data_IF_945001422426
#
_entry.id   IF_945001422426
#
_cell.length_a   1.000
_cell.length_b   1.000
_cell.length_c   1.000
_cell.angle_alpha   90.00
_cell.angle_beta   90.00
_cell.angle_gamma   90.00
#
_symmetry.space_group_name_H-M   'P 1'
#
loop_
_entity.id
_entity.type
_entity.pdbx_description
1 polymer ?
#
# COMPACT_ATOMS: atom_id res chain seq x y z
N UNK A 1 -16.43 -0.40 -14.39
CA UNK A 1 -16.42 0.56 -13.07
C UNK A 1 -14.92 1.15 -12.94
N UNK A 2 -15.24 2.40 -13.19
CA UNK A 2 -13.78 3.64 -13.13
C UNK A 2 -13.96 4.89 -11.93
N UNK A 3 -12.81 4.25 -11.43
CA UNK A 3 -12.54 4.84 -10.15
C UNK A 3 -11.66 5.91 -10.73
N UNK A 4 -11.92 7.24 -9.94
CA UNK A 4 -11.20 8.34 -10.44
C UNK A 4 -9.66 8.59 -10.05
N UNK A 5 -8.66 8.86 -10.88
CA UNK A 5 -7.34 8.65 -10.66
C UNK A 5 -7.24 9.80 -9.99
N UNK A 6 -7.25 9.92 -8.90
CA UNK A 6 -7.08 11.71 -7.93
C UNK A 6 -5.74 11.56 -7.75
N UNK A 7 -4.87 10.10 -7.12
CA UNK A 7 -3.66 10.07 -6.79
C UNK A 7 -2.81 10.53 -7.74
N UNK A 8 -3.34 10.48 -8.79
CA UNK A 8 -2.52 10.97 -10.14
C UNK A 8 -2.00 12.89 -9.53
N UNK A 9 -2.79 13.09 -8.62
CA UNK A 9 -2.47 14.84 -8.20
C UNK A 9 -1.45 14.88 -6.84
N UNK A 10 -1.48 13.53 -6.26
CA UNK A 10 -0.59 13.48 -5.19
C UNK A 10 1.15 13.68 -5.72
N UNK A 11 1.78 14.68 -4.58
CA UNK A 11 3.21 14.87 -4.82
C UNK A 11 3.84 13.67 -5.14
N UNK A 12 4.17 12.62 -4.77
CA UNK A 12 4.90 11.14 -5.02
C UNK A 12 4.31 10.78 -6.39
N UNK A 13 3.69 11.18 -7.02
CA UNK A 13 3.08 11.16 -9.05
C UNK A 13 3.90 11.85 -9.23
N UNK A 14 3.87 13.03 -9.17
CA UNK A 14 4.50 13.95 -9.97
C UNK A 14 6.35 13.62 -10.04
N UNK A 15 6.39 12.98 -8.62
CA UNK A 15 7.79 12.95 -8.14
C UNK A 15 8.02 11.08 -8.88
N UNK A 16 7.37 10.62 -9.30
CA UNK A 16 7.60 9.31 -10.34
C UNK A 16 7.58 8.11 -9.26
N UNK A 17 6.88 8.47 -7.89
CA UNK A 17 7.43 6.98 -6.77
C UNK A 17 5.96 6.47 -6.57
N UNK A 18 5.16 6.67 -7.01
CA UNK A 18 3.24 6.01 -7.24
C UNK A 18 3.52 4.75 -8.56
N UNK A 19 3.21 3.69 -8.35
CA UNK A 19 3.18 2.80 -9.75
C UNK A 19 1.56 1.98 -9.21
N UNK A 20 0.88 1.52 -10.61
CA UNK A 20 0.12 0.53 -10.14
C UNK A 20 0.48 -0.97 -10.20
N UNK A 21 0.20 -1.59 -9.24
CA UNK A 21 0.83 -2.70 -8.88
C UNK A 21 -0.45 -3.92 -9.20
N UNK A 22 -0.28 -5.27 -9.36
CA UNK A 22 -1.40 -5.94 -8.88
C UNK A 22 -2.54 -6.42 -7.92
N UNK A 23 -3.38 -5.76 -7.44
CA UNK A 23 -4.33 -6.15 -6.74
C UNK A 23 -3.79 -7.47 -5.94
N UNK A 24 -3.61 -8.53 -6.31
CA UNK A 24 -3.61 -9.46 -5.68
C UNK A 24 -1.98 -9.78 -4.86
N UNK A 25 -1.25 -9.24 -5.89
CA UNK A 25 0.35 -8.75 -4.94
C UNK A 25 0.12 -8.18 -3.75
N UNK A 26 -0.54 -7.19 -3.48
CA UNK A 26 -0.71 -6.21 -2.52
C UNK A 26 -1.71 -7.46 -1.84
N UNK A 27 -2.73 -8.06 -1.65
CA UNK A 27 -3.65 -8.85 -0.84
C UNK A 27 -2.84 -9.79 0.05
N UNK A 28 -1.61 -10.80 -1.01
CA UNK A 28 -0.58 -10.96 -0.32
C UNK A 28 -0.10 -10.87 0.89
N UNK A 29 -0.13 -9.29 1.16
CA UNK A 29 0.50 -8.87 2.73
C UNK A 29 -0.55 -8.21 3.21
N UNK A 30 -1.58 -8.29 3.08
CA UNK A 30 -2.63 -7.66 4.01
C UNK A 30 -2.85 -8.00 5.32
N UNK A 31 -3.12 -6.98 6.52
CA UNK A 31 -3.29 -7.75 7.87
C UNK A 31 -4.46 -8.07 7.68
N UNK A 32 -4.29 -9.53 8.31
CA UNK A 32 -5.72 -10.45 8.47
C UNK A 32 -6.57 -9.90 9.66
N UNK A 33 -6.20 -9.19 10.77
CA UNK A 33 -6.79 -8.59 11.59
C UNK A 33 -7.63 -6.75 11.35
N UNK A 34 -8.44 -6.81 10.39
CA UNK A 34 -8.78 -5.64 10.08
C UNK A 34 -10.58 -5.78 10.64
N UNK A 35 -10.55 -3.80 10.93
CA UNK A 35 -11.78 -4.25 10.88
C UNK A 35 -13.00 -3.98 10.15
N UNK A 36 -14.44 -4.89 10.31
CA UNK A 36 -15.22 -4.39 9.34
C UNK A 36 -15.61 -2.97 8.91
N UNK A 37 -15.49 -2.11 9.84
CA UNK A 37 -15.14 -0.70 9.36
C UNK A 37 -14.25 0.24 9.59
N UNK A 38 -14.32 1.35 8.81
CA UNK A 38 -13.17 2.06 7.99
C UNK A 38 -13.69 3.60 8.61
N UNK A 39 -11.94 4.01 8.58
CA UNK A 39 -12.40 5.36 9.24
C UNK A 39 -11.99 6.16 7.75
N UNK A 40 -12.30 7.54 7.02
CA UNK A 40 -12.86 8.37 6.07
C UNK A 40 -12.29 9.58 6.82
N UNK A 41 -11.32 10.64 5.91
CA UNK A 41 -10.47 11.39 6.33
C UNK A 41 -10.95 12.11 7.47
N UNK A 42 -12.41 12.24 7.50
CA UNK A 42 -13.18 13.22 8.46
C UNK A 42 -13.66 12.63 9.84
N UNK A 43 -13.08 11.96 9.68
CA UNK A 43 -13.84 10.80 11.00
C UNK A 43 -14.78 10.04 11.42
N UNK A 44 -15.00 10.18 10.16
CA UNK A 44 -16.43 9.08 9.80
C UNK A 44 -16.20 7.97 9.75
N UNK A 45 -16.97 6.90 10.82
CA UNK A 45 -16.78 5.56 10.61
C UNK A 45 -17.55 4.92 9.57
N UNK A 46 -17.24 4.36 8.54
CA UNK A 46 -18.25 3.54 8.05
C UNK A 46 -18.11 1.81 7.50
N UNK A 47 -18.90 1.38 7.34
CA UNK A 47 -18.47 -0.13 6.60
C UNK A 47 -17.96 -0.17 5.22
N UNK A 48 -17.30 -1.60 4.95
CA UNK A 48 -16.40 -1.69 3.82
C UNK A 48 -17.20 -1.30 2.92
N UNK A 49 -18.92 -1.50 2.42
CA UNK A 49 -18.98 -0.94 1.40
C UNK A 49 -19.81 0.48 1.04
N UNK A 50 -19.56 1.37 2.17
CA UNK A 50 -19.83 2.41 2.16
C UNK A 50 -18.87 3.13 2.26
N UNK A 51 -17.59 2.56 1.89
CA UNK A 51 -16.33 2.69 1.90
C UNK A 51 -16.29 2.72 0.42
N UNK A 52 -16.28 1.43 -0.18
CA UNK A 52 -16.24 1.36 -1.83
C UNK A 52 -17.57 2.49 -2.15
N UNK A 53 -18.22 2.71 -1.62
CA UNK A 53 -19.39 3.36 -2.07
C UNK A 53 -18.43 5.35 -2.51
N UNK A 54 -18.02 4.93 -1.39
CA UNK A 54 -17.11 6.39 -0.89
C UNK A 54 -15.92 6.53 -2.07
N UNK A 55 -15.90 5.42 -2.47
CA UNK A 55 -14.17 5.47 -3.11
C UNK A 55 -14.59 5.87 -4.67
N UNK A 56 -15.85 5.06 -4.97
CA UNK A 56 -16.29 5.47 -6.08
C UNK A 56 -16.75 6.64 -6.44
N UNK A 57 -17.61 7.28 -5.40
CA UNK A 57 -17.98 8.44 -5.41
C UNK A 57 -17.07 9.71 -5.74
N UNK A 58 -16.05 9.63 -4.67
CA UNK A 58 -15.24 10.86 -4.09
C UNK A 58 -14.15 10.49 -5.45
N UNK A 59 -13.45 9.43 -5.40
CA UNK A 59 -12.12 8.78 -6.23
C UNK A 59 -10.87 8.46 -5.44
N UNK A 60 -9.73 7.54 -5.53
CA UNK A 60 -8.98 7.33 -5.06
C UNK A 60 -7.80 8.66 -4.85
N UNK A 61 -7.96 8.97 -3.76
CA UNK A 61 -6.56 10.57 -3.41
C UNK A 61 -5.37 9.58 -3.25
N UNK A 62 -5.43 8.84 -2.39
CA UNK A 62 -3.77 8.21 -1.91
C UNK A 62 -3.53 7.03 -2.37
N UNK A 63 -2.40 6.91 -2.68
CA UNK A 63 -1.88 5.78 -3.20
C UNK A 63 -1.56 4.42 -1.87
N UNK A 64 -2.17 3.24 -1.84
CA UNK A 64 -1.19 2.58 -0.53
C UNK A 64 -0.22 3.16 -0.52
N UNK A 65 0.27 2.75 0.69
CA UNK A 65 1.76 2.52 1.17
C UNK A 65 2.02 1.61 2.25
N UNK A 66 3.38 0.84 1.05
CA UNK A 66 4.06 -0.38 1.76
C UNK A 66 5.12 0.49 2.65
N UNK A 67 5.64 -0.08 3.79
CA UNK A 67 6.87 0.07 4.06
C UNK A 67 7.90 -1.19 4.09
N UNK A 68 8.98 -0.93 4.14
CA UNK A 68 10.36 -1.58 4.16
C UNK A 68 11.38 -0.69 5.30
N UNK A 69 11.90 -2.05 6.10
CA UNK A 69 12.93 -1.73 7.12
C UNK A 69 14.31 -2.56 6.54
N UNK A 70 15.09 -1.51 5.64
CA UNK A 70 16.52 -2.58 5.37
C UNK A 70 17.62 -2.97 5.95
N UNK A 71 17.25 -2.87 7.30
CA UNK A 71 18.15 -3.08 8.43
C UNK A 71 17.54 -4.37 9.08
N UNK A 72 16.52 -4.79 9.36
CA UNK A 72 15.73 -5.38 9.31
C UNK A 72 15.24 -6.95 8.50
N UNK A 73 14.94 -6.13 7.44
CA UNK A 73 14.46 -7.04 6.54
C UNK A 73 13.32 -7.44 5.80
N UNK A 74 12.30 -6.64 6.70
CA UNK A 74 10.90 -6.59 6.81
C UNK A 74 10.32 -5.63 6.13
N UNK A 75 9.15 -6.09 5.75
CA UNK A 75 7.92 -5.04 5.52
C UNK A 75 6.47 -5.12 5.25
N UNK A 76 5.59 -4.59 5.36
CA UNK A 76 4.46 -4.26 5.73
C UNK A 76 3.43 -3.43 4.75
N UNK A 77 2.16 -3.85 4.68
CA UNK A 77 1.13 -3.01 4.13
C UNK A 77 0.29 -2.04 5.89
N UNK A 78 1.63 -0.73 5.52
CA UNK A 78 1.58 0.72 6.15
C UNK A 78 -0.11 1.30 6.06
N UNK A 79 -0.43 2.06 4.95
CA UNK A 79 -1.75 2.41 4.51
C UNK A 79 -2.63 1.92 3.81
N UNK A 80 -3.74 1.37 4.12
CA UNK A 80 -5.01 0.92 3.20
C UNK A 80 -4.95 -0.28 3.43
N UNK A 81 -5.10 -1.02 4.36
CA UNK A 81 -5.57 -1.76 4.86
C UNK A 81 -7.31 -2.39 4.54
N UNK A 82 -7.96 -1.60 4.90
CA UNK A 82 -9.40 -1.54 4.56
C UNK A 82 -9.85 -1.43 2.70
N UNK A 83 -8.91 -0.43 2.25
CA UNK A 83 -8.36 -0.28 0.31
C UNK A 83 -8.39 -1.22 -0.17
N UNK A 84 -7.62 -2.42 0.97
CA UNK A 84 -7.19 -3.41 -0.59
C UNK A 84 -8.04 -4.84 0.13
N UNK A 85 -9.24 -4.50 0.90
CA UNK A 85 -10.48 -5.77 0.86
C UNK A 85 -11.05 -5.07 -0.18
N UNK A 86 -11.60 -3.94 -0.12
CA UNK A 86 -12.69 -3.47 -1.10
C UNK A 86 -11.97 -4.07 -2.16
N UNK A 87 -10.96 -3.46 -2.71
CA UNK A 87 -10.62 -3.45 -4.10
C UNK A 87 -10.24 -4.74 -4.28
N UNK A 88 -9.96 -6.31 -3.90
CA UNK A 88 -10.08 -7.38 -3.93
C UNK A 88 -11.63 -7.55 -3.93
N UNK A 89 -12.43 -7.13 -3.34
CA UNK A 89 -13.75 -7.93 -3.18
C UNK A 89 -14.47 -7.68 -4.70
N UNK A 90 -14.01 -6.16 -4.86
CA UNK A 90 -14.59 -5.88 -6.11
C UNK A 90 -13.98 -5.52 -7.53
N UNK A 91 -12.73 -6.71 -7.47
CA UNK A 91 -12.29 -7.02 -8.59
C UNK A 91 -11.49 -6.10 -9.16
N UNK A 92 -11.09 -5.16 -8.60
CA UNK A 92 -10.04 -4.05 -8.95
C UNK A 92 -8.66 -4.55 -9.34
N UNK A 93 -8.64 -4.35 -10.13
CA UNK A 93 -7.08 -5.42 -11.08
C UNK A 93 -5.76 -4.53 -10.70
N UNK A 94 -5.54 -3.10 -10.57
CA UNK A 94 -4.41 -2.31 -10.22
C UNK A 94 -4.79 -1.22 -9.36
N UNK A 95 -3.94 -1.32 -9.03
CA UNK A 95 -3.95 -0.27 -7.67
C UNK A 95 -2.71 0.78 -7.55
N UNK A 96 -2.97 1.71 -7.33
CA UNK A 96 -1.69 2.70 -6.90
C UNK A 96 -0.77 2.68 -5.57
N UNK A 97 0.32 2.03 -5.62
CA UNK A 97 1.16 1.96 -4.12
C UNK A 97 2.65 2.83 -4.78
N UNK A 98 3.16 3.13 -3.31
CA UNK A 98 4.35 3.50 -2.94
C UNK A 98 4.57 2.95 -2.25
N UNK A 99 6.27 2.91 -1.91
CA UNK A 99 7.01 1.95 -1.14
C UNK A 99 7.80 3.36 -0.15
N UNK A 100 7.49 3.28 0.88
CA UNK A 100 8.84 4.22 2.32
C UNK A 100 9.69 3.32 2.55
N UNK A 101 10.54 3.36 2.57
CA UNK A 101 11.87 3.12 2.81
C UNK A 101 12.68 3.79 4.67
N UNK A 102 12.58 2.41 5.20
CA UNK A 102 12.87 3.00 6.85
C UNK A 102 14.31 2.11 7.05
N UNK A 103 14.87 2.29 8.10
CA UNK A 103 16.10 1.90 8.68
C UNK A 103 15.14 0.27 9.13
N UNK A 104 14.01 0.59 10.67
CA UNK A 104 13.72 -1.16 10.28
C UNK A 104 12.09 -1.02 9.90
N UNK A 105 11.31 -1.86 9.87
CA UNK A 105 9.94 -2.01 9.98
C UNK A 105 9.50 -2.99 11.11
N UNK A 106 8.70 -2.76 11.41
CA UNK A 106 7.63 -3.78 13.19
C UNK A 106 7.21 -3.11 13.88
N UNK A 107 7.21 -3.89 15.32
CA UNK A 107 6.32 -3.72 16.36
C UNK A 107 7.11 -2.95 17.41
N UNK A 108 8.40 -3.02 16.68
CA UNK A 108 9.88 -2.29 17.83
C UNK A 108 9.62 -0.83 17.14
N UNK A 109 9.32 -0.01 16.30
CA UNK A 109 9.97 0.73 15.74
C UNK A 109 8.37 2.09 16.56
N UNK A 110 8.81 3.08 16.93
CA UNK A 110 7.82 3.39 17.95
C UNK A 110 6.44 4.38 17.04
N UNK A 111 6.32 4.81 15.81
CA UNK A 111 5.28 4.85 14.98
C UNK A 111 4.73 3.65 14.30
N UNK A 112 4.63 2.62 15.17
CA UNK A 112 4.15 1.30 14.21
C UNK A 112 3.26 0.77 15.64
N UNK A 113 1.82 1.09 15.64
CA UNK A 113 1.13 0.32 16.48
C UNK A 113 1.19 -0.85 16.83
N UNK A 114 1.49 -1.42 17.36
CA UNK A 114 2.48 -2.99 18.06
C UNK A 114 1.09 -3.70 17.58
N UNK A 115 2.15 -5.54 17.18
CA UNK A 115 1.44 -6.75 17.40
C UNK A 115 0.41 -6.64 16.11
N UNK A 116 0.63 -5.78 14.72
CA UNK A 116 0.11 -5.92 13.53
C UNK A 116 0.39 -7.14 12.86
N UNK A 117 -0.80 -8.15 12.31
CA UNK A 117 0.06 -9.31 12.15
C UNK A 117 0.19 -9.72 10.65
N UNK A 118 0.51 -8.50 10.10
CA UNK A 118 0.91 -8.00 8.60
C UNK A 118 2.77 -7.41 8.47
N UNK A 119 3.19 -7.94 9.43
CA UNK A 119 4.65 -7.78 9.21
C UNK A 119 5.52 -9.34 8.36
N UNK A 120 5.69 -8.64 7.67
CA UNK A 120 6.55 -9.97 6.28
C UNK A 120 7.76 -9.89 6.48
N UNK A 121 8.87 -10.70 6.22
CA UNK A 121 10.47 -10.94 6.29
C UNK A 121 9.97 -11.05 4.22
N UNK A 122 11.34 -10.00 4.03
CA UNK A 122 11.30 -9.30 2.53
C UNK A 122 12.21 -10.41 1.60
N UNK A 123 12.96 -11.22 2.82
CA UNK A 123 14.20 -12.25 2.20
C UNK A 123 14.78 -11.75 0.80
N UNK A 124 15.42 -12.15 0.12
CA UNK A 124 15.81 -12.18 -1.11
C UNK A 124 14.79 -11.01 -2.26
N UNK A 125 13.13 -10.80 -1.80
CA UNK A 125 12.57 -10.35 -2.67
C UNK A 125 12.95 -8.61 -2.74
N UNK A 126 13.11 -8.19 -1.42
CA UNK A 126 13.20 -6.57 -1.65
C UNK A 126 15.01 -6.38 -2.25
N UNK A 127 15.29 -5.74 -3.13
CA UNK A 127 16.18 -5.18 -4.16
C UNK A 127 17.24 -4.33 -3.47
N UNK A 128 16.39 -3.60 -2.69
CA UNK A 128 17.76 -1.96 -2.01
C UNK A 128 17.93 -2.95 -0.51
N UNK A 129 19.61 -2.06 -0.57
CA UNK A 129 20.55 -2.32 0.64
C UNK A 129 21.02 -1.15 1.59
N UNK A 130 20.57 -0.01 1.17
CA UNK A 130 20.74 0.86 1.88
C UNK A 130 19.65 2.11 1.22
N UNK A 131 18.92 3.23 2.38
CA UNK A 131 18.05 3.88 2.21
C UNK A 131 18.73 5.27 1.27
N UNK A 132 18.37 5.02 -0.19
CA UNK A 132 18.94 6.26 -0.62
C UNK A 132 17.50 7.62 -1.13
N UNK A 133 16.94 7.19 -1.02
CA UNK A 133 15.20 7.95 -1.11
C UNK A 133 14.37 7.31 0.50
N UNK A 134 13.15 8.49 0.81
CA UNK A 134 12.59 7.54 1.67
C UNK A 134 10.89 7.22 1.04
N UNK A 135 10.95 7.72 -0.32
CA UNK A 135 9.88 6.51 -1.04
C UNK A 135 10.39 6.28 -2.24
N UNK A 136 9.96 5.05 -2.75
CA UNK A 136 10.70 4.32 -3.75
C UNK A 136 9.35 3.82 -4.39
N UNK A 137 9.61 3.93 -6.04
CA UNK A 137 8.30 2.95 -6.54
C UNK A 137 8.60 1.13 -5.95
N UNK A 138 7.61 0.90 -6.21
CA UNK A 138 7.37 -0.50 -5.70
C UNK A 138 8.88 -1.69 -6.46
N UNK A 139 8.08 -1.51 -8.11
CA UNK A 139 9.31 -2.19 -8.62
C UNK A 139 10.87 -1.89 -8.57
N UNK A 140 11.07 -0.50 -7.89
CA UNK A 140 12.75 -0.31 -7.69
C UNK A 140 12.84 -1.06 -6.26
N UNK A 141 11.70 -1.60 -5.61
CA UNK A 141 12.18 -2.14 -4.39
C UNK A 141 11.82 -3.73 -3.81
N UNK A 142 11.01 -4.22 -5.07
CA UNK A 142 10.63 -5.57 -4.88
C UNK A 142 11.09 -6.32 -6.19
N UNK A 143 11.55 -7.81 -6.07
CA UNK A 143 12.08 -8.39 -7.20
C UNK A 143 10.72 -8.97 -8.01
N UNK A 144 10.07 -9.12 -7.10
CA UNK A 144 8.97 -9.78 -7.77
C UNK A 144 7.51 -8.71 -8.47
N UNK A 145 8.10 -7.80 -8.65
CA UNK A 145 7.70 -6.79 -9.29
C UNK A 145 8.45 -6.00 -10.36
N UNK A 146 9.58 -6.50 -10.56
CA UNK A 146 10.81 -6.23 -11.69
C UNK A 146 10.07 -7.11 -12.96
N UNK A 147 9.47 -6.08 -13.90
CA UNK A 147 9.02 -6.67 -15.18
C UNK A 147 8.25 -6.53 -15.66
N UNK A 148 7.14 -6.90 -13.99
CA UNK A 148 5.33 -6.76 -14.60
C UNK A 148 5.14 -6.05 -15.80
N UNK A 149 4.71 -6.40 -17.03
CA UNK A 149 3.62 -6.13 -17.69
C UNK A 149 2.49 -4.73 -17.04
N UNK A 150 2.71 -3.26 -17.30
CA UNK A 150 1.86 -2.53 -16.64
C UNK A 150 1.05 -1.79 -17.11
N UNK A 151 -0.16 -1.69 -17.19
CA UNK A 151 -1.00 -0.43 -18.06
C UNK A 151 -0.66 0.97 -17.89
N UNK A 152 -0.89 1.44 -18.88
CA UNK A 152 -0.24 2.97 -18.99
C UNK A 152 -1.46 4.28 -18.17
#
# INVERSE_FOLDING_TARGET
MDIRALWKNHPLYAAGKIELVPTDWVWAYRGADVSPEADLKDGTIVTLDELWDNIVSEGLHDPLIMRVGVRNKKFRLEAGNHRIQVFHTHGVPFIPVTVQVREECGPHVGDVMTDATHNFDAGDDVLISAITEEYMKPSDVFRSLAGVARPA
#
